data_IF_661275943792
#
_entry.id   IF_661275943792
#
_cell.length_a   1.000
_cell.length_b   1.000
_cell.length_c   1.000
_cell.angle_alpha   90.00
_cell.angle_beta   90.00
_cell.angle_gamma   90.00
#
_symmetry.space_group_name_H-M   'P 1'
#
loop_
_entity.id
_entity.type
_entity.pdbx_description
1 polymer ?
#
# COMPACT_ATOMS: atom_id res chain seq x y z
N UNK A 1 6.07 25.05 -13.26
CA UNK A 1 5.73 23.85 -13.94
C UNK A 1 7.12 23.25 -14.09
N UNK A 2 7.91 23.61 -14.17
CA UNK A 2 9.02 22.77 -14.57
C UNK A 2 9.54 22.03 -12.79
N UNK A 3 9.12 22.56 -11.82
CA UNK A 3 9.94 22.14 -10.59
C UNK A 3 8.70 21.97 -9.72
N UNK A 4 7.66 21.78 -9.94
CA UNK A 4 6.65 21.63 -9.09
C UNK A 4 5.07 20.56 -10.09
N UNK A 5 4.62 19.54 -9.23
CA UNK A 5 3.56 18.71 -10.24
C UNK A 5 1.92 19.80 -10.12
N UNK A 6 2.05 20.54 -11.07
CA UNK A 6 0.72 21.34 -10.77
C UNK A 6 0.31 21.32 -12.52
N UNK A 7 -1.04 21.62 -12.55
CA UNK A 7 -1.22 21.61 -14.00
C UNK A 7 -1.77 23.23 -14.60
N UNK A 8 -1.56 23.58 -15.82
CA UNK A 8 -1.28 24.70 -16.46
C UNK A 8 -2.99 24.91 -15.77
N UNK A 9 -3.89 24.80 -16.12
CA UNK A 9 -5.28 25.01 -15.09
C UNK A 9 -5.19 25.33 -13.72
N UNK A 10 -4.57 25.38 -13.00
CA UNK A 10 -4.23 25.90 -11.79
C UNK A 10 -4.27 27.12 -11.36
N UNK A 11 -3.00 27.70 -12.75
CA UNK A 11 -2.56 28.90 -13.11
C UNK A 11 -3.60 29.77 -13.55
N UNK A 12 -4.16 29.48 -14.17
CA UNK A 12 -5.75 30.42 -14.63
C UNK A 12 -6.04 31.65 -13.68
N UNK A 13 -6.41 30.64 -12.31
CA UNK A 13 -7.10 31.74 -11.28
C UNK A 13 -6.60 32.86 -11.18
N UNK A 14 -5.18 32.89 -10.81
CA UNK A 14 -3.78 32.95 -10.12
C UNK A 14 -3.15 34.32 -11.14
N UNK A 15 -3.33 33.66 -12.68
CA UNK A 15 -2.28 34.54 -14.05
C UNK A 15 -3.07 35.45 -14.65
N UNK A 16 -4.31 35.14 -14.26
CA UNK A 16 -5.16 35.34 -15.62
C UNK A 16 -5.44 34.86 -17.00
N UNK A 17 -4.55 33.56 -17.31
CA UNK A 17 -4.42 32.83 -18.80
C UNK A 17 -5.02 32.09 -18.88
N UNK A 18 -5.44 31.76 -20.54
CA UNK A 18 -6.08 30.65 -20.33
C UNK A 18 -5.33 29.45 -20.15
N UNK A 19 -5.64 28.69 -19.33
CA UNK A 19 -4.65 27.04 -18.77
C UNK A 19 -4.42 26.28 -20.26
N UNK A 20 -5.38 26.04 -20.71
CA UNK A 20 -5.28 24.82 -22.25
C UNK A 20 -4.39 25.27 -22.97
N UNK A 21 -4.57 26.84 -23.50
CA UNK A 21 -3.33 27.69 -24.35
C UNK A 21 -1.96 27.24 -23.97
N UNK A 22 -1.99 27.53 -22.73
CA UNK A 22 -0.45 27.69 -21.60
C UNK A 22 -0.01 26.49 -22.03
N UNK A 23 -0.58 25.05 -21.58
CA UNK A 23 -0.20 23.98 -21.40
C UNK A 23 0.26 23.30 -22.85
N UNK A 24 -0.57 23.56 -23.87
CA UNK A 24 0.23 23.32 -25.40
C UNK A 24 1.27 24.53 -25.67
N UNK A 25 1.12 25.82 -25.69
CA UNK A 25 2.47 26.14 -25.32
C UNK A 25 3.55 25.67 -24.58
N UNK A 26 3.60 25.19 -23.19
CA UNK A 26 4.45 25.01 -22.97
C UNK A 26 5.07 23.51 -22.90
N UNK A 27 3.98 23.11 -23.30
CA UNK A 27 4.13 21.53 -23.90
C UNK A 27 5.28 21.82 -25.42
N UNK A 28 4.64 22.26 -26.39
CA UNK A 28 5.26 22.07 -27.19
C UNK A 28 6.69 23.24 -27.50
N UNK A 29 6.85 24.67 -26.57
CA UNK A 29 7.80 24.81 -26.83
C UNK A 29 8.65 25.36 -25.84
N UNK A 30 7.77 25.64 -24.50
CA UNK A 30 8.78 26.18 -23.21
C UNK A 30 9.51 24.70 -22.56
N UNK A 31 9.10 23.45 -22.28
CA UNK A 31 9.26 22.30 -21.87
C UNK A 31 10.49 21.62 -21.99
N UNK A 32 10.71 21.89 -23.02
CA UNK A 32 11.94 20.96 -24.14
C UNK A 32 11.31 19.61 -23.91
N UNK A 33 10.12 19.65 -24.04
CA UNK A 33 9.35 17.95 -24.12
C UNK A 33 9.35 17.22 -26.04
N UNK A 34 9.41 18.33 -26.86
CA UNK A 34 9.58 17.54 -28.18
C UNK A 34 11.34 17.30 -28.46
N UNK A 35 12.11 17.89 -28.14
CA UNK A 35 13.62 17.40 -27.23
C UNK A 35 13.97 15.67 -27.07
N UNK A 36 12.69 15.98 -25.90
CA UNK A 36 13.16 14.99 -25.13
C UNK A 36 12.19 14.10 -25.81
N UNK A 37 10.78 13.77 -26.58
CA UNK A 37 10.29 13.00 -27.37
C UNK A 37 11.18 12.16 -28.53
N UNK A 38 11.92 13.39 -28.99
CA UNK A 38 12.67 12.65 -30.27
C UNK A 38 13.92 11.66 -28.93
N UNK A 39 14.27 11.89 -28.28
CA UNK A 39 15.32 10.89 -27.75
C UNK A 39 15.00 10.03 -27.22
N UNK A 40 13.42 10.52 -26.02
CA UNK A 40 13.16 9.02 -25.14
C UNK A 40 11.98 8.35 -26.04
N UNK A 41 11.29 9.18 -26.50
CA UNK A 41 10.16 9.10 -26.94
C UNK A 41 9.25 7.59 -27.43
N UNK A 42 10.40 6.62 -28.22
CA UNK A 42 10.58 5.64 -28.81
C UNK A 42 10.17 4.55 -28.26
N UNK A 43 10.75 4.88 -26.55
CA UNK A 43 10.69 3.60 -25.40
C UNK A 43 9.95 3.97 -24.23
N UNK A 44 9.73 5.46 -24.17
CA UNK A 44 9.32 5.97 -22.73
C UNK A 44 8.01 5.51 -22.36
N UNK A 45 7.33 4.97 -22.79
CA UNK A 45 5.82 4.13 -22.30
C UNK A 45 6.25 3.12 -22.06
N UNK A 46 6.99 2.22 -22.25
CA UNK A 46 7.89 1.14 -22.08
C UNK A 46 8.53 1.03 -20.66
N UNK A 47 9.97 2.43 -20.83
CA UNK A 47 10.58 2.01 -19.51
C UNK A 47 11.31 3.52 -19.86
N UNK A 48 11.83 4.53 -18.58
CA UNK A 48 12.97 5.05 -18.54
C UNK A 48 13.55 4.80 -17.28
N UNK A 49 15.00 4.89 -17.29
CA UNK A 49 15.92 4.70 -16.45
C UNK A 49 16.91 6.01 -16.57
N UNK A 50 17.03 6.24 -15.00
CA UNK A 50 18.23 7.15 -14.46
C UNK A 50 19.37 6.67 -13.40
N UNK A 51 20.39 5.88 -14.21
CA UNK A 51 21.28 5.38 -13.36
C UNK A 51 22.25 6.60 -12.24
N UNK A 52 22.33 7.63 -12.92
CA UNK A 52 23.25 8.68 -11.97
C UNK A 52 21.98 9.01 -10.55
N UNK A 53 21.02 8.67 -10.45
CA UNK A 53 20.00 8.24 -9.29
C UNK A 53 20.24 7.41 -8.90
N UNK A 54 20.99 6.28 -8.53
CA UNK A 54 20.86 4.94 -7.87
C UNK A 54 21.32 5.39 -7.09
N UNK A 55 21.25 5.10 -5.34
CA UNK A 55 21.39 4.92 -4.25
C UNK A 55 21.90 3.45 -3.40
N UNK A 56 22.29 3.74 -2.59
CA UNK A 56 22.58 2.31 -1.51
C UNK A 56 21.05 2.12 -0.90
N UNK A 57 19.86 2.85 -1.21
CA UNK A 57 18.57 2.40 -0.31
C UNK A 57 17.72 2.52 -1.48
N UNK A 58 16.99 1.80 -2.07
CA UNK A 58 15.98 1.52 -3.14
C UNK A 58 14.70 1.22 -2.46
N UNK A 59 13.61 1.71 -3.01
CA UNK A 59 12.23 0.90 -2.77
C UNK A 59 11.86 0.82 -4.56
N UNK A 60 11.03 -0.50 -4.39
CA UNK A 60 10.60 -0.97 -5.60
C UNK A 60 8.74 -0.83 -5.20
N UNK A 61 7.77 -0.28 -6.28
CA UNK A 61 6.70 -0.29 -5.72
C UNK A 61 5.36 -0.18 -6.95
N UNK A 62 4.62 -0.60 -7.12
CA UNK A 62 3.40 -0.83 -8.10
C UNK A 62 2.87 0.57 -7.86
N UNK A 63 2.17 1.51 -9.35
CA UNK A 63 1.28 2.58 -9.23
C UNK A 63 0.61 2.68 -11.03
N UNK A 64 -0.50 3.03 -10.86
CA UNK A 64 -1.01 2.99 -11.98
C UNK A 64 -1.44 4.47 -12.37
N UNK A 65 -1.01 4.86 -13.88
CA UNK A 65 -0.70 6.41 -14.26
C UNK A 65 -2.24 6.35 -15.07
N UNK A 66 -2.70 5.05 -16.06
CA UNK A 66 -3.77 5.76 -16.49
C UNK A 66 -4.37 4.50 -16.98
N UNK A 67 -5.90 4.32 -17.00
CA UNK A 67 -6.66 3.44 -17.65
C UNK A 67 -6.84 2.21 -16.97
N UNK A 68 -5.72 1.60 -15.55
CA UNK A 68 -5.58 0.36 -15.00
C UNK A 68 -3.90 -0.09 -15.48
N UNK A 69 -3.23 1.02 -16.19
CA UNK A 69 -2.18 0.56 -16.50
C UNK A 69 -1.49 0.53 -15.33
N UNK A 70 -0.69 -0.46 -15.23
CA UNK A 70 0.33 -0.83 -14.32
C UNK A 70 2.06 -0.32 -14.28
N UNK A 71 2.50 0.66 -13.63
CA UNK A 71 4.09 0.57 -13.78
C UNK A 71 4.72 0.35 -12.35
N UNK A 72 5.99 -0.35 -12.80
CA UNK A 72 6.53 -0.46 -11.95
C UNK A 72 7.45 0.60 -11.58
N UNK A 73 7.65 1.29 -10.00
CA UNK A 73 8.98 2.30 -10.11
C UNK A 73 10.06 1.86 -9.51
N UNK A 74 11.07 2.08 -9.66
CA UNK A 74 12.28 1.83 -8.70
C UNK A 74 12.77 3.63 -8.02
N UNK A 75 12.51 3.34 -6.68
CA UNK A 75 12.61 5.16 -6.31
C UNK A 75 13.94 4.76 -5.35
N UNK A 76 14.75 5.63 -5.24
CA UNK A 76 15.80 6.26 -4.01
C UNK A 76 15.72 6.72 -2.94
N UNK A 77 15.64 6.26 -1.77
CA UNK A 77 15.16 6.39 -0.42
C UNK A 77 15.67 7.78 0.09
N UNK A 78 16.98 7.86 -0.50
CA UNK A 78 17.53 9.04 0.15
C UNK A 78 17.36 10.00 -0.21
N UNK A 79 16.71 10.40 -1.99
CA UNK A 79 15.96 11.55 -2.25
C UNK A 79 14.86 12.19 -1.33
N UNK A 80 14.73 11.20 -0.57
CA UNK A 80 13.00 11.81 -0.18
C UNK A 80 11.99 12.06 -0.92
N UNK A 81 11.76 11.39 -1.92
CA UNK A 81 10.87 12.12 -3.11
C UNK A 81 10.78 13.07 -3.53
N UNK A 82 12.03 13.57 -3.96
CA UNK A 82 12.73 15.26 -4.39
C UNK A 82 12.97 14.58 -5.89
N UNK A 83 14.13 15.72 -6.18
CA UNK A 83 14.70 15.77 -7.46
C UNK A 83 15.68 14.47 -7.45
N UNK A 84 15.96 13.44 -8.41
CA UNK A 84 16.97 12.50 -7.81
C UNK A 84 16.45 11.12 -7.22
N UNK A 85 14.68 11.32 -7.08
CA UNK A 85 14.16 9.94 -6.68
C UNK A 85 13.34 9.28 -7.25
N UNK A 86 13.74 9.32 -9.07
CA UNK A 86 13.25 8.29 -10.08
C UNK A 86 14.65 7.79 -10.38
N UNK A 87 14.77 6.10 -10.47
CA UNK A 87 15.72 5.20 -10.46
C UNK A 87 14.94 5.17 -12.16
N UNK A 88 14.00 4.18 -12.04
CA UNK A 88 13.54 3.80 -13.25
C UNK A 88 11.82 3.50 -12.55
N UNK A 89 11.29 3.75 -14.45
CA UNK A 89 9.70 3.43 -14.14
C UNK A 89 9.63 2.97 -15.25
N UNK A 90 8.65 1.55 -15.27
CA UNK A 90 8.61 0.39 -16.08
C UNK A 90 7.07 0.02 -16.10
N UNK A 91 6.85 -0.01 -17.53
CA UNK A 91 5.22 -0.62 -17.39
C UNK A 91 5.46 -1.82 -17.62
N UNK A 92 4.13 -2.22 -16.91
CA UNK A 92 4.04 -3.57 -16.35
C UNK A 92 4.52 -4.19 -14.88
N UNK A 93 4.28 -5.69 -14.67
CA UNK A 93 4.94 -5.99 -13.08
C UNK A 93 5.62 -7.14 -13.45
N UNK A 94 5.50 -7.64 -14.52
CA UNK A 94 6.25 -8.89 -14.68
C UNK A 94 8.01 -9.09 -14.12
N UNK A 95 8.25 -10.06 -13.39
CA UNK A 95 9.55 -9.72 -12.83
C UNK A 95 10.06 -10.02 -14.27
N UNK A 96 10.24 -10.69 -15.09
CA UNK A 96 11.40 -11.01 -16.09
C UNK A 96 11.78 -9.28 -17.03
N UNK A 97 10.48 -8.59 -17.46
CA UNK A 97 10.33 -7.80 -18.37
C UNK A 97 11.00 -6.61 -17.22
N UNK A 98 10.74 -6.51 -15.79
CA UNK A 98 11.49 -5.47 -15.56
C UNK A 98 13.22 -6.10 -14.55
N UNK A 99 13.18 -6.72 -14.54
CA UNK A 99 14.62 -7.53 -15.04
C UNK A 99 15.97 -6.64 -16.14
N UNK A 100 15.14 -6.92 -17.01
CA UNK A 100 15.70 -7.03 -18.36
C UNK A 100 15.64 -5.63 -18.59
N UNK A 101 14.68 -4.72 -17.76
CA UNK A 101 15.13 -3.22 -17.94
C UNK A 101 15.85 -2.91 -17.20
N UNK A 102 16.16 -3.14 -15.86
CA UNK A 102 16.87 -2.92 -14.93
C UNK A 102 18.57 -3.67 -15.24
N UNK A 103 18.63 -4.24 -15.83
CA UNK A 103 19.76 -4.59 -17.04
C UNK A 103 20.55 -4.03 -17.93
N UNK A 104 19.79 -2.87 -18.20
CA UNK A 104 20.60 -1.51 -19.07
C UNK A 104 21.23 -0.05 -18.24
N UNK A 105 20.96 -0.79 -16.66
CA UNK A 105 21.51 -0.02 -15.96
C UNK A 105 22.94 -0.68 -15.28
N UNK A 106 24.40 -0.36 -15.38
CA UNK A 106 25.52 -0.44 -15.78
C UNK A 106 25.63 -1.64 -14.28
N UNK A 107 26.36 -2.87 -14.03
CA UNK A 107 26.42 -3.63 -13.05
C UNK A 107 27.16 -3.23 -12.15
N UNK A 108 28.55 -2.21 -11.80
CA UNK A 108 28.97 -1.68 -11.23
C UNK A 108 27.81 -0.85 -10.05
N UNK A 109 27.00 -0.19 -10.80
CA UNK A 109 26.22 0.90 -9.96
C UNK A 109 25.20 -0.36 -9.78
N UNK A 110 24.56 -1.46 -10.01
CA UNK A 110 23.73 -2.09 -9.15
C UNK A 110 24.07 -3.09 -8.02
N UNK A 111 25.35 -3.27 -8.04
CA UNK A 111 26.08 -3.81 -7.06
C UNK A 111 26.08 -3.01 -5.78
N UNK A 112 26.08 -1.40 -5.85
CA UNK A 112 26.39 -0.62 -4.87
C UNK A 112 25.33 -1.07 -4.05
N UNK A 113 24.12 -1.01 -4.74
CA UNK A 113 22.79 -1.02 -3.55
C UNK A 113 22.25 -2.15 -2.50
N UNK A 114 22.82 -1.60 -1.53
CA UNK A 114 22.88 -2.45 -0.20
C UNK A 114 21.22 -3.03 0.48
N UNK A 115 20.53 -2.12 0.17
CA UNK A 115 19.04 -2.82 0.27
C UNK A 115 17.93 -1.96 -0.36
N UNK A 116 16.98 -2.91 -0.52
CA UNK A 116 15.44 -2.49 -1.16
C UNK A 116 14.68 -3.08 -0.41
N UNK A 117 13.56 -1.98 -0.09
CA UNK A 117 12.21 -2.61 0.09
C UNK A 117 11.29 -2.43 -0.93
N UNK A 118 10.38 -3.65 -0.51
CA UNK A 118 8.90 -3.70 -1.27
C UNK A 118 7.89 -4.21 -0.61
N UNK A 119 6.73 -4.55 -0.97
CA UNK A 119 5.71 -5.25 -0.83
C UNK A 119 5.85 -6.56 -0.69
N UNK A 120 4.78 -7.53 -0.46
CA UNK A 120 4.97 -9.30 -0.52
C UNK A 120 4.71 -9.48 -1.86
N UNK A 121 4.89 -8.71 -2.70
CA UNK A 121 5.06 -9.55 -4.37
C UNK A 121 5.99 -10.37 -4.25
N UNK A 122 5.87 -11.54 -5.03
CA UNK A 122 6.44 -12.23 -5.17
C UNK A 122 7.35 -12.31 -6.89
N UNK A 123 6.71 -11.13 -7.37
CA UNK A 123 7.44 -10.80 -8.78
C UNK A 123 8.54 -10.03 -8.54
N UNK A 124 8.27 -8.77 -7.51
CA UNK A 124 8.89 -7.60 -7.61
C UNK A 124 10.48 -8.02 -6.49
N UNK A 125 10.12 -9.51 -5.85
CA UNK A 125 10.95 -10.45 -4.97
C UNK A 125 12.55 -10.99 -6.10
N UNK A 126 11.48 -11.35 -7.23
CA UNK A 126 12.21 -11.82 -8.19
C UNK A 126 13.41 -10.87 -9.06
N UNK A 127 12.52 -10.08 -9.56
CA UNK A 127 13.17 -8.70 -10.45
C UNK A 127 13.98 -8.19 -9.93
N UNK A 128 14.11 -7.73 -8.14
CA UNK A 128 15.09 -6.80 -7.38
C UNK A 128 16.15 -8.28 -7.17
N UNK A 129 15.94 -9.32 -7.19
CA UNK A 129 16.67 -10.15 -6.71
C UNK A 129 17.76 -10.71 -7.75
N UNK A 130 17.28 -10.51 -9.70
CA UNK A 130 18.10 -10.73 -10.68
C UNK A 130 18.71 -9.68 -11.01
N UNK A 131 18.34 -8.28 -10.64
CA UNK A 131 18.58 -7.36 -10.35
C UNK A 131 19.65 -6.75 -9.82
N UNK A 132 19.57 -6.90 -8.61
CA UNK A 132 20.70 -6.08 -7.42
C UNK A 132 21.12 -7.15 -6.85
N UNK A 133 22.62 -7.79 -7.05
CA UNK A 133 23.02 -9.12 -6.82
C UNK A 133 23.24 -8.68 -4.91
N UNK A 134 24.06 -7.70 -4.54
CA UNK A 134 24.20 -7.41 -2.93
C UNK A 134 22.96 -7.26 -2.07
N UNK A 135 21.92 -6.24 -3.02
CA UNK A 135 21.33 -6.06 -1.68
C UNK A 135 20.31 -6.51 -0.76
N UNK A 136 20.22 -6.50 0.38
CA UNK A 136 18.85 -7.05 1.40
C UNK A 136 17.96 -6.76 0.83
N UNK A 137 17.07 -7.66 0.46
CA UNK A 137 15.22 -7.51 0.28
C UNK A 137 14.84 -7.29 2.01
N UNK A 138 14.31 -6.29 1.72
CA UNK A 138 13.09 -5.73 3.13
C UNK A 138 11.53 -6.05 2.82
N UNK A 139 10.74 -6.84 3.37
CA UNK A 139 9.67 -6.57 3.08
C UNK A 139 8.82 -5.69 3.56
N UNK A 140 7.98 -4.61 3.49
CA UNK A 140 7.55 -3.85 4.10
C UNK A 140 6.60 -3.97 4.94
N UNK A 141 6.39 -3.74 6.28
CA UNK A 141 5.70 -3.95 7.42
C UNK A 141 4.37 -3.60 7.11
N UNK A 142 4.40 -2.62 6.68
CA UNK A 142 2.32 -2.15 6.04
C UNK A 142 1.77 -3.34 5.76
N UNK A 143 2.41 -3.86 4.52
CA UNK A 143 1.80 -5.06 4.11
C UNK A 143 1.46 -6.17 4.60
N UNK A 144 2.37 -6.53 5.55
CA UNK A 144 2.20 -7.63 6.30
C UNK A 144 1.26 -7.38 7.09
N UNK A 145 0.85 -5.96 7.87
CA UNK A 145 0.33 -5.82 8.87
C UNK A 145 -1.53 -5.65 8.35
N UNK A 146 -1.16 -4.86 7.11
CA UNK A 146 -2.39 -5.18 6.23
C UNK A 146 -2.81 -6.41 6.36
N UNK A 147 -2.36 -7.47 5.91
CA UNK A 147 -3.09 -8.68 6.00
C UNK A 147 -3.56 -9.07 6.85
N UNK A 148 -3.21 -8.96 7.82
CA UNK A 148 -3.68 -9.35 9.24
C UNK A 148 -5.25 -8.54 9.57
N UNK A 149 -4.97 -6.86 9.76
CA UNK A 149 -6.13 -6.78 9.51
C UNK A 149 -7.39 -6.60 8.16
N UNK A 150 -6.94 -7.35 7.05
CA UNK A 150 -7.93 -7.57 6.43
C UNK A 150 -8.41 -8.62 6.58
N UNK A 151 -7.45 -9.47 6.90
CA UNK A 151 -8.53 -11.24 7.64
C UNK A 151 -9.47 -10.55 9.14
N UNK A 152 -9.02 -9.68 10.30
CA UNK A 152 -10.07 -9.41 11.07
C UNK A 152 -11.17 -8.77 11.05
N UNK A 153 -11.17 -8.15 9.46
CA UNK A 153 -11.90 -7.35 9.10
C UNK A 153 -12.92 -8.31 7.85
N UNK A 154 -12.47 -9.15 7.37
CA UNK A 154 -13.09 -10.46 6.69
C UNK A 154 -13.99 -11.29 7.85
N UNK A 155 -13.74 -11.39 9.04
CA UNK A 155 -14.34 -12.05 10.08
C UNK A 155 -15.16 -11.38 10.59
N UNK A 156 -15.12 -10.07 10.46
CA UNK A 156 -16.10 -9.12 11.29
C UNK A 156 -17.10 -9.06 10.12
N UNK A 157 -17.08 -9.30 9.07
CA UNK A 157 -17.99 -8.73 7.69
C UNK A 157 -18.84 -9.67 7.69
N UNK A 158 -18.13 -11.38 8.17
CA UNK A 158 -19.12 -12.60 8.11
C UNK A 158 -20.22 -12.26 9.39
N UNK A 159 -19.90 -11.86 10.45
CA UNK A 159 -20.90 -12.47 11.46
C UNK A 159 -21.45 -10.92 11.22
N UNK A 160 -21.23 -10.05 11.06
CA UNK A 160 -22.03 -8.58 10.22
C UNK A 160 -23.17 -9.05 9.25
N UNK A 161 -22.74 -10.16 7.88
CA UNK A 161 -23.97 -11.06 7.18
C UNK A 161 -25.11 -11.80 7.84
N UNK A 162 -24.24 -12.74 8.76
CA UNK A 162 -25.04 -13.96 9.83
C UNK A 162 -26.39 -12.54 10.03
N UNK A 163 -25.73 -11.78 10.86
CA UNK A 163 -26.43 -11.15 11.42
C UNK A 163 -27.69 -10.36 10.98
N UNK A 164 -27.51 -9.69 10.05
CA UNK A 164 -28.52 -9.34 8.96
C UNK A 164 -29.33 -10.44 8.54
N UNK A 165 -29.02 -11.44 7.86
CA UNK A 165 -29.34 -12.72 7.55
C UNK A 165 -30.57 -12.94 8.76
N UNK A 166 -30.28 -13.59 9.64
CA UNK A 166 -30.56 -13.53 11.06
C UNK A 166 -32.32 -12.99 10.88
N UNK A 167 -32.26 -11.49 11.24
CA UNK A 167 -32.75 -9.91 11.10
C UNK A 167 -33.63 -10.08 10.09
N UNK A 168 -33.53 -10.37 8.96
CA UNK A 168 -34.45 -10.67 7.87
C UNK A 168 -35.54 -11.66 7.76
N UNK A 169 -34.76 -13.02 8.53
CA UNK A 169 -35.41 -13.79 8.84
C UNK A 169 -36.37 -13.57 9.69
N UNK A 170 -36.24 -13.14 10.72
CA UNK A 170 -36.83 -12.91 11.56
C UNK A 170 -38.57 -11.57 11.57
N UNK A 171 -38.10 -10.75 10.51
CA UNK A 171 -39.13 -9.78 9.64
C UNK A 171 -39.82 -10.43 9.06
N UNK A 172 -39.92 -11.29 8.56
CA UNK A 172 -40.39 -12.06 7.67
C UNK A 172 -41.55 -12.93 8.53
N UNK A 173 -40.82 -13.59 9.58
CA UNK A 173 -41.66 -14.18 10.38
C UNK A 173 -42.71 -13.67 11.17
N UNK A 174 -42.23 -12.20 11.38
CA UNK A 174 -42.90 -11.47 11.99
C UNK A 174 -44.43 -11.06 11.36
N UNK A 175 -43.87 -10.68 10.33
CA UNK A 175 -44.70 -10.27 9.06
C UNK A 175 -46.14 -11.21 8.82
N UNK A 176 -45.17 -12.72 8.70
CA UNK A 176 -46.20 -13.78 8.25
C UNK A 176 -47.39 -14.16 9.81
N UNK A 177 -46.84 -13.26 10.73
CA UNK A 177 -47.45 -13.36 12.06
C UNK A 177 -48.31 -12.41 12.27
N UNK A 178 -48.36 -10.52 11.41
CA UNK A 178 -49.15 -9.78 11.53
C UNK A 178 -48.66 -9.09 12.76
N UNK A 179 -47.32 -9.41 13.24
CA UNK A 179 -46.52 -8.70 14.80
C UNK A 179 -45.43 -8.10 13.90
N UNK A 180 -44.98 -7.02 14.38
CA UNK A 180 -43.82 -5.79 14.04
C UNK A 180 -42.46 -6.87 14.96
N UNK A 181 -41.82 -6.70 14.23
CA UNK A 181 -40.21 -7.45 14.56
C UNK A 181 -40.01 -6.43 15.07
N UNK A 182 -39.39 -5.76 16.48
CA UNK A 182 -38.58 -5.04 16.99
C UNK A 182 -37.08 -5.63 16.96
N UNK A 183 -35.72 -5.09 16.45
CA UNK A 183 -34.37 -5.47 16.91
C UNK A 183 -34.47 -5.77 18.23
N UNK A 184 -33.22 -6.59 18.62
CA UNK A 184 -32.66 -6.84 20.37
C UNK A 184 -31.41 -5.44 19.77
N UNK A 185 -31.67 -4.32 20.81
CA UNK A 185 -30.87 -3.32 21.36
C UNK A 185 -29.68 -3.45 22.61
N UNK A 186 -28.55 -3.38 22.14
CA UNK A 186 -27.37 -3.24 22.99
C UNK A 186 -27.45 -2.20 24.31
N UNK A 187 -26.57 -2.49 25.69
CA UNK A 187 -27.04 -1.19 26.64
C UNK A 187 -25.85 0.01 26.04
N UNK A 188 -25.51 0.20 24.67
CA UNK A 188 -24.94 1.20 24.07
C UNK A 188 -26.05 1.58 23.03
N UNK A 189 -26.79 1.25 23.15
CA UNK A 189 -28.03 1.73 21.54
C UNK A 189 -27.96 1.02 20.56
N UNK A 190 -26.61 0.35 20.02
CA UNK A 190 -26.15 -0.68 19.01
C UNK A 190 -27.46 -1.55 18.92
N UNK A 191 -28.05 -2.04 17.86
CA UNK A 191 -28.31 -3.10 17.24
C UNK A 191 -27.18 -4.25 16.91
N UNK A 192 -27.47 -5.62 17.19
CA UNK A 192 -26.42 -6.43 16.46
C UNK A 192 -25.63 -6.17 15.33
N UNK A 193 -26.32 -5.83 13.92
CA UNK A 193 -25.92 -5.52 12.83
C UNK A 193 -25.11 -3.92 13.09
N UNK A 194 -26.02 -2.84 13.44
CA UNK A 194 -25.35 -1.70 14.17
C UNK A 194 -23.54 -2.05 14.89
N UNK A 195 -23.88 -2.18 15.78
CA UNK A 195 -22.38 -2.90 16.80
C UNK A 195 -21.60 -3.52 16.08
N UNK A 196 -21.54 -4.46 15.24
CA UNK A 196 -20.90 -5.11 14.03
C UNK A 196 -20.43 -3.60 12.77
N UNK A 197 -21.33 -3.54 12.15
CA UNK A 197 -21.12 -2.63 11.51
C UNK A 197 -20.18 -1.10 11.97
N UNK A 198 -20.49 -0.29 12.68
CA UNK A 198 -19.65 0.93 13.58
C UNK A 198 -18.70 0.34 14.29
N UNK A 199 -18.43 -0.90 14.64
CA UNK A 199 -16.70 -1.30 15.53
C UNK A 199 -15.60 -1.32 14.37
N UNK A 200 -16.23 -1.57 12.99
CA UNK A 200 -14.89 -1.41 11.88
C UNK A 200 -13.48 -0.49 12.14
N UNK A 201 -13.77 0.68 12.39
CA UNK A 201 -12.87 1.45 12.47
C UNK A 201 -11.85 1.49 14.24
N UNK A 202 -12.78 0.80 15.26
CA UNK A 202 -12.23 0.72 16.27
C UNK A 202 -11.21 -0.61 16.26
N UNK A 203 -11.35 -1.54 15.49
CA UNK A 203 -10.76 -2.54 15.61
C UNK A 203 -9.40 -2.62 14.89
N UNK A 204 -8.87 -1.27 14.09
CA UNK A 204 -7.88 -0.56 13.37
C UNK A 204 -6.95 -0.42 14.48
N UNK A 205 -7.63 0.00 15.59
CA UNK A 205 -6.87 0.90 16.72
C UNK A 205 -6.22 -0.03 17.61
N UNK A 206 -5.09 0.09 18.18
CA UNK A 206 -5.15 -0.46 19.89
C UNK A 206 -6.10 0.00 20.69
N UNK A 207 -6.35 -0.87 22.20
CA UNK A 207 -7.07 -0.72 22.34
C UNK A 207 -6.87 0.74 23.80
N UNK A 208 -5.93 0.79 23.88
CA UNK A 208 -5.57 2.31 24.58
C UNK A 208 -5.74 3.67 23.84
N UNK A 209 -6.05 3.21 22.51
CA UNK A 209 -6.13 4.75 21.73
C UNK A 209 -8.06 4.52 21.28
N UNK A 210 -8.56 4.06 22.46
CA UNK A 210 -10.12 3.78 22.00
C UNK A 210 -10.65 4.91 22.84
N UNK A 211 -11.70 5.97 22.34
CA UNK A 211 -12.35 6.43 23.19
C UNK A 211 -12.99 5.87 24.03
N UNK A 212 -14.13 6.30 24.84
CA UNK A 212 -14.80 5.87 26.59
C UNK A 212 -15.99 4.86 25.58
N UNK A 213 -17.00 5.82 24.43
CA UNK A 213 -17.25 5.11 23.60
C UNK A 213 -16.79 3.82 22.95
N UNK A 214 -15.72 3.83 22.46
CA UNK A 214 -15.38 2.47 21.43
C UNK A 214 -15.03 1.95 22.52
N UNK A 215 -14.80 2.28 24.16
CA UNK A 215 -14.36 0.97 24.81
C UNK A 215 -15.47 0.16 25.23
N UNK A 216 -16.41 0.95 25.54
CA UNK A 216 -17.97 0.42 26.15
C UNK A 216 -18.18 -0.69 24.73
N UNK A 217 -18.24 -0.27 23.50
CA UNK A 217 -18.26 -0.98 21.97
C UNK A 217 -17.68 -2.12 21.71
N UNK A 218 -16.37 -2.10 21.90
CA UNK A 218 -15.95 -3.18 22.05
C UNK A 218 -15.60 -4.43 22.67
N UNK A 219 -16.57 -4.09 24.46
CA UNK A 219 -16.58 -4.69 25.24
C UNK A 219 -17.98 -5.42 25.15
N UNK A 220 -18.65 -4.82 24.64
CA UNK A 220 -19.95 -5.56 24.42
C UNK A 220 -19.90 -6.38 22.64
N UNK A 221 -18.69 -6.10 22.09
CA UNK A 221 -18.51 -6.85 20.84
C UNK A 221 -17.82 -8.05 21.09
N UNK A 222 -17.09 -7.79 21.99
CA UNK A 222 -16.44 -9.19 22.38
C UNK A 222 -17.10 -9.98 23.52
N UNK A 223 -17.63 -9.26 24.37
CA UNK A 223 -18.45 -10.34 25.35
C UNK A 223 -19.31 -11.48 23.92
N UNK A 224 -20.08 -10.34 23.08
CA UNK A 224 -20.62 -11.51 21.71
C UNK A 224 -19.98 -12.14 20.84
N UNK A 225 -18.94 -12.15 20.42
CA UNK A 225 -18.22 -12.18 19.50
C UNK A 225 -16.68 -12.67 19.47
N UNK A 226 -16.96 -13.51 20.68
CA UNK A 226 -15.09 -13.57 21.38
C UNK A 226 -14.01 -14.37 20.11
N UNK A 227 -14.81 -14.79 18.75
CA UNK A 227 -13.83 -14.86 17.23
C UNK A 227 -13.13 -13.50 17.09
N UNK A 228 -13.96 -12.38 17.33
CA UNK A 228 -13.57 -11.20 17.08
C UNK A 228 -12.59 -10.85 17.55
N UNK A 229 -12.60 -11.13 19.24
CA UNK A 229 -11.19 -10.82 20.40
C UNK A 229 -10.10 -11.34 19.70
N UNK A 230 -9.89 -12.56 19.64
CA UNK A 230 -8.93 -13.66 19.39
C UNK A 230 -8.11 -13.40 18.36
N UNK A 231 -9.12 -12.90 17.08
CA UNK A 231 -8.21 -11.95 15.63
C UNK A 231 -8.21 -10.90 15.86
N UNK A 232 -8.77 -9.70 17.14
CA UNK A 232 -8.16 -8.73 16.98
C UNK A 232 -6.78 -9.12 17.72
N UNK A 233 -6.54 -9.76 18.75
CA UNK A 233 -5.20 -10.14 19.90
C UNK A 233 -4.37 -10.34 18.66
N UNK A 234 -4.99 -11.23 17.83
CA UNK A 234 -3.74 -12.15 17.00
C UNK A 234 -3.25 -10.67 16.16
N UNK A 235 -4.17 -10.05 15.49
CA UNK A 235 -3.78 -8.60 14.88
C UNK A 235 -2.69 -7.84 15.52
N UNK A 236 -2.86 -7.75 16.69
CA UNK A 236 -2.73 -6.47 17.72
C UNK A 236 -1.23 -7.05 18.10
N UNK A 237 -1.17 -8.58 18.32
CA UNK A 237 0.19 -8.95 18.56
C UNK A 237 1.24 -9.06 17.62
N UNK A 238 0.76 -9.40 16.27
CA UNK A 238 2.01 -9.00 15.31
C UNK A 238 2.38 -7.53 14.95
N UNK A 239 1.50 -6.62 15.23
CA UNK A 239 1.71 -5.39 15.36
C UNK A 239 2.68 -5.36 16.40
N UNK A 240 2.89 -5.80 17.72
CA UNK A 240 3.43 -5.37 18.86
C UNK A 240 4.84 -6.33 18.39
N UNK A 241 4.70 -7.49 18.01
CA UNK A 241 6.17 -7.70 17.57
C UNK A 241 7.13 -6.94 16.63
N UNK A 242 6.32 -5.85 15.62
CA UNK A 242 6.99 -5.12 15.03
C UNK A 242 7.45 -3.83 15.03
N UNK A 243 6.39 -3.44 16.25
CA UNK A 243 6.72 -2.38 17.02
C UNK A 243 7.67 -2.47 18.36
N UNK A 244 7.78 -3.21 18.97
CA UNK A 244 8.72 -3.87 19.94
C UNK A 244 9.67 -4.41 20.06
N UNK A 245 10.11 -5.30 18.90
CA UNK A 245 11.15 -5.94 18.99
C UNK A 245 12.10 -5.37 18.17
N UNK A 246 14.00 -5.29 18.50
CA UNK A 246 14.97 -3.79 18.18
C UNK A 246 15.79 -5.09 17.69
N UNK A 247 15.39 -6.21 17.44
CA UNK A 247 16.58 -6.87 16.71
C UNK A 247 15.36 -8.59 16.33
N UNK A 248 16.05 -8.87 14.76
CA UNK A 248 16.02 -10.36 14.25
C UNK A 248 15.62 -11.68 15.86
N UNK A 249 17.17 -11.61 16.13
CA UNK A 249 16.56 -12.43 17.32
C UNK A 249 15.83 -12.11 18.27
N UNK A 250 14.94 -10.82 18.54
CA UNK A 250 14.23 -10.62 19.72
C UNK A 250 12.86 -10.89 19.37
N UNK A 251 12.82 -10.86 17.54
CA UNK A 251 10.84 -10.99 16.75
C UNK A 251 11.13 -12.71 16.68
N UNK A 252 11.87 -13.29 15.96
CA UNK A 252 11.75 -14.33 16.01
C UNK A 252 11.21 -15.80 16.94
N UNK A 253 11.83 -15.56 17.94
CA UNK A 253 10.85 -16.38 19.04
C UNK A 253 9.51 -15.81 19.38
N UNK A 254 9.12 -14.39 19.08
CA UNK A 254 7.63 -13.32 19.68
C UNK A 254 7.11 -14.37 18.11
N UNK A 255 7.57 -14.49 16.79
CA UNK A 255 6.53 -14.78 15.59
C UNK A 255 6.66 -16.07 15.78
N UNK A 256 7.52 -17.22 16.03
CA UNK A 256 7.10 -18.89 16.51
C UNK A 256 5.92 -18.27 17.44
N UNK A 257 5.70 -18.09 18.69
CA UNK A 257 4.53 -18.18 19.40
C UNK A 257 3.57 -17.46 18.99
N UNK A 258 3.36 -16.44 17.91
CA UNK A 258 2.67 -15.58 17.07
C UNK A 258 1.60 -16.98 16.78
N UNK A 259 2.61 -17.92 15.92
CA UNK A 259 2.37 -18.69 14.94
C UNK A 259 1.82 -19.93 15.56
N UNK A 260 2.17 -20.50 16.45
CA UNK A 260 1.23 -21.72 17.57
C UNK A 260 -0.18 -21.07 18.07
N UNK A 261 -0.74 -19.31 18.08
CA UNK A 261 -1.24 -18.83 18.91
C UNK A 261 -2.27 -18.56 17.23
N UNK A 262 -1.86 -18.52 16.34
CA UNK A 262 -2.89 -18.99 14.68
C UNK A 262 -2.92 -20.40 14.54
N UNK A 263 -2.61 -21.69 15.23
CA UNK A 263 -2.86 -22.53 14.48
C UNK A 263 -3.66 -22.91 15.77
N UNK A 264 -3.75 -22.48 16.70
CA UNK A 264 -4.67 -22.49 18.08
C UNK A 264 -6.12 -22.01 17.76
N UNK A 265 -6.06 -21.04 17.17
CA UNK A 265 -7.33 -19.97 16.88
C UNK A 265 -8.05 -20.55 15.68
N UNK A 266 -7.10 -21.28 14.80
CA UNK A 266 -7.91 -22.20 13.75
C UNK A 266 -8.81 -21.38 12.48
N UNK A 267 -8.31 -20.21 12.53
CA UNK A 267 -9.27 -19.28 11.38
C UNK A 267 -8.12 -19.28 10.11
N UNK A 268 -8.74 -19.99 9.18
CA UNK A 268 -7.98 -20.30 7.67
C UNK A 268 -7.44 -18.57 7.24
N UNK A 269 -8.03 -17.64 7.59
CA UNK A 269 -7.46 -16.51 6.70
C UNK A 269 -6.35 -16.16 7.70
N UNK A 270 -6.21 -16.32 8.86
CA UNK A 270 -4.61 -15.92 9.95
C UNK A 270 -4.08 -17.43 9.24
N UNK A 271 -3.94 -18.32 8.96
CA UNK A 271 -3.29 -19.61 8.49
C UNK A 271 -2.91 -19.03 7.22
N UNK A 272 -3.38 -18.43 6.63
CA UNK A 272 -3.06 -18.59 5.05
C UNK A 272 -1.86 -16.92 5.13
N UNK A 273 -2.23 -16.01 6.19
CA UNK A 273 -1.49 -15.04 6.36
C UNK A 273 -0.15 -15.90 7.37
N UNK A 274 0.20 -16.77 8.10
CA UNK A 274 0.94 -17.12 8.87
C UNK A 274 1.85 -17.60 7.84
N UNK A 275 1.27 -18.79 6.64
CA UNK A 275 1.99 -18.98 5.60
C UNK A 275 2.47 -18.41 4.88
N UNK A 276 1.95 -17.26 4.24
CA UNK A 276 2.71 -15.91 3.85
C UNK A 276 4.05 -15.35 4.30
N UNK A 277 3.85 -15.00 5.85
CA UNK A 277 4.61 -14.73 6.16
C UNK A 277 6.22 -15.50 6.70
N UNK A 278 5.53 -17.07 6.48
CA UNK A 278 6.73 -18.25 6.60
C UNK A 278 7.64 -18.23 4.90
N UNK A 279 6.85 -18.12 4.01
CA UNK A 279 7.51 -17.85 2.33
C UNK A 279 7.97 -16.72 2.44
N UNK A 280 8.34 -15.83 2.77
CA UNK A 280 9.15 -14.29 3.02
C UNK A 280 9.76 -14.02 4.12
N UNK A 281 10.12 -15.06 4.55
CA UNK A 281 10.44 -15.31 6.46
C UNK A 281 11.39 -14.11 6.16
N UNK A 282 12.98 -14.84 5.32
CA UNK A 282 13.98 -13.63 5.43
C UNK A 282 14.04 -12.13 5.48
N UNK A 283 13.35 -11.87 4.37
CA UNK A 283 12.53 -10.24 3.85
C UNK A 283 11.96 -9.68 5.09
N UNK A 284 10.90 -10.36 5.50
CA UNK A 284 10.19 -10.07 7.02
C UNK A 284 11.31 -9.88 8.13
N UNK A 285 12.16 -10.57 8.37
CA UNK A 285 13.01 -10.12 9.54
C UNK A 285 13.88 -9.62 8.89
N UNK A 286 14.39 -9.19 7.71
CA UNK A 286 15.47 -7.66 7.43
C UNK A 286 14.83 -6.65 7.67
N UNK A 287 13.16 -6.28 8.10
CA UNK A 287 12.62 -5.22 8.11
C UNK A 287 13.46 -5.11 10.09
N UNK A 288 13.77 -6.03 10.87
CA UNK A 288 14.59 -5.57 11.94
C UNK A 288 15.93 -5.41 11.69
N UNK A 289 16.66 -5.03 11.23
CA UNK A 289 17.96 -4.77 10.65
C UNK A 289 18.53 -3.41 11.02
N UNK A 290 17.52 -2.39 9.93
CA UNK A 290 17.52 -1.37 9.94
C UNK A 290 16.42 -0.62 9.97
N UNK A 291 15.29 -1.45 10.17
CA UNK A 291 13.67 -0.62 10.12
C UNK A 291 13.26 -0.13 9.61
N UNK A 292 13.48 -0.21 8.10
CA UNK A 292 13.26 0.05 6.68
C UNK A 292 12.08 0.12 6.08
N UNK A 293 11.11 0.54 5.61
CA UNK A 293 10.03 0.82 5.33
C UNK A 293 9.59 1.35 4.25
N UNK A 294 8.12 1.15 3.30
CA UNK A 294 8.00 1.47 1.73
C UNK A 294 8.04 2.48 2.04
N UNK A 295 7.72 3.57 3.59
CA UNK A 295 6.97 4.84 3.44
C UNK A 295 7.23 5.82 2.40
N UNK A 296 8.52 5.25 1.81
CA UNK A 296 9.42 6.68 1.39
C UNK A 296 8.14 6.64 -0.39
N UNK A 297 8.36 5.15 -1.03
CA UNK A 297 7.69 4.83 -2.24
C UNK A 297 6.07 5.51 -2.36
N UNK A 298 5.85 4.74 -0.94
CA UNK A 298 3.80 5.30 -0.55
C UNK A 298 3.61 6.91 -0.92
N UNK A 299 4.70 7.19 0.20
CA UNK A 299 4.85 9.16 -0.55
C UNK A 299 4.84 9.63 -1.83
N UNK A 300 5.66 8.83 -2.35
CA UNK A 300 6.33 9.43 -3.78
C UNK A 300 4.91 8.79 -4.88
N UNK A 301 4.61 7.53 -4.53
CA UNK A 301 2.73 7.09 -5.43
C UNK A 301 1.99 7.95 -4.89
N UNK A 302 1.97 8.68 -3.50
CA UNK A 302 0.61 9.62 -3.39
C UNK A 302 0.81 11.35 -3.98
N UNK A 303 2.33 11.30 -4.35
CA UNK A 303 2.56 12.79 -5.18
C UNK A 303 1.87 12.48 -6.65
N UNK A 304 2.50 11.41 -7.46
CA UNK A 304 2.10 10.91 -8.66
C UNK A 304 0.17 10.83 -8.97
N UNK A 305 -0.20 10.47 -8.06
CA UNK A 305 -1.73 10.14 -7.28
C UNK A 305 -2.23 11.78 -7.87
N UNK A 306 -1.59 12.41 -6.52
CA UNK A 306 -2.03 13.77 -6.75
C UNK A 306 -1.72 14.61 -7.65
N UNK A 307 -0.91 14.45 -8.99
CA UNK A 307 -0.13 15.40 -9.52
C UNK A 307 -1.15 15.03 -11.34
N UNK A 308 -1.85 13.68 -11.06
CA UNK A 308 -2.58 12.90 -11.50
C UNK A 308 -3.96 13.28 -11.59
N UNK A 309 -4.61 13.26 -10.50
CA UNK A 309 -5.74 14.18 -9.99
C UNK A 309 -6.10 15.47 -10.43
N UNK A 310 -4.91 16.40 -10.53
CA UNK A 310 -5.00 17.45 -10.83
C UNK A 310 -4.65 17.62 -12.38
N UNK A 311 -4.64 16.89 -13.18
CA UNK A 311 -4.95 17.10 -14.40
C UNK A 311 -5.93 16.66 -14.99
N UNK A 312 -6.85 16.21 -13.57
CA UNK A 312 -8.25 14.99 -14.02
C UNK A 312 -8.05 13.84 -14.69
N UNK A 313 -6.87 13.49 -14.80
CA UNK A 313 -6.32 12.02 -15.15
C UNK A 313 -5.15 12.30 -15.85
N UNK A 314 -4.72 11.10 -16.80
CA UNK A 314 -3.46 11.19 -18.03
C UNK A 314 -4.37 10.80 -19.34
N UNK A 315 -4.38 11.62 -20.22
CA UNK A 315 -4.51 11.37 -21.48
C UNK A 315 -3.75 11.12 -22.51
N UNK A 316 -2.26 12.06 -22.12
CA UNK A 316 -0.83 11.76 -22.74
C UNK A 316 -0.14 11.51 -21.95
N UNK A 317 0.31 9.95 -21.63
CA UNK A 317 1.31 9.37 -21.10
C UNK A 317 2.60 9.60 -21.15
N UNK A 318 2.81 9.92 -22.05
CA UNK A 318 4.54 10.22 -22.40
C UNK A 318 4.75 11.69 -22.01
N UNK A 319 3.80 12.64 -22.35
CA UNK A 319 4.04 13.67 -21.38
C UNK A 319 3.73 13.24 -20.32
N UNK A 320 2.89 12.88 -19.34
CA UNK A 320 2.88 12.71 -17.89
C UNK A 320 4.18 11.95 -17.41
N UNK A 321 4.86 11.20 -18.60
CA UNK A 321 6.03 10.46 -17.63
C UNK A 321 7.08 11.66 -18.07
N UNK A 322 7.16 12.13 -19.04
CA UNK A 322 8.36 13.77 -19.35
C UNK A 322 7.73 14.54 -17.95
N UNK A 323 6.70 15.00 -17.49
CA UNK A 323 6.78 16.10 -16.63
C UNK A 323 7.07 15.23 -14.82
N UNK A 324 7.11 13.97 -14.76
CA UNK A 324 7.21 13.55 -13.65
C UNK A 324 8.38 13.42 -13.88
N UNK A 325 9.38 12.71 -14.73
CA UNK A 325 10.70 12.56 -14.80
C UNK A 325 11.26 13.95 -14.56
N UNK A 326 11.02 15.12 -15.52
CA UNK A 326 11.51 16.15 -15.09
C UNK A 326 11.83 17.16 -13.76
N UNK A 327 10.50 16.60 -13.20
CA UNK A 327 10.43 16.86 -11.41
C UNK A 327 11.21 15.95 -10.29
N UNK A 328 11.01 14.69 -10.74
CA UNK A 328 11.45 13.92 -9.90
C UNK A 328 13.09 13.14 -10.11
N UNK A 329 13.55 13.06 -11.16
CA UNK A 329 14.74 12.03 -11.86
C UNK A 329 15.85 12.98 -12.19
#
# INVERSE_FOLDING_TARGET
MDQYPIAASSLEKYYHINGKQFERQYKDHLSGYRDWEAQEGAHAERYLIFPENIGPRLSIDETSLSDGELYTIVTNKDAHGEKGAIVAIMAGTKAWDIAEILWLIPLELREQVEEITMDLSPTMRKAARFSFPNATLVADRFHVQKLALDALQELRIRFRWDALDEENRKKAEAKATGKDHEPEVFENGDTRKQLLARSRYLLFKSAEKWTKSQKIRAKILFDHYPDIETAYNLTHRLRMIYAKSKTKGIALPKLALWYNDVEKAGYESFKTIAETIQANYDQILNFFNNRSTNASAESFNAKIKSFRAQLRGVSDVKYFLFRLTKIYA
#
